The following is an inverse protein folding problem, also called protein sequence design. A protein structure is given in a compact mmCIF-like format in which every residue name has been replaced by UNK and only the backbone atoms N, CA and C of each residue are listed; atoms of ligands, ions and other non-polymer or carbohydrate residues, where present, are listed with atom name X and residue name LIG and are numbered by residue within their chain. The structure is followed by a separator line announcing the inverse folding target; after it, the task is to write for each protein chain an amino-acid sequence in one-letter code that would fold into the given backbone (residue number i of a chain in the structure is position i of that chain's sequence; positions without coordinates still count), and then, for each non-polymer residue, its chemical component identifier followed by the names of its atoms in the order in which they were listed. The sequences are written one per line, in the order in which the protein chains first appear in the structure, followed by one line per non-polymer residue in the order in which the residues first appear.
data_IF_089465072508
#
_entry.id   IF_089465072508
#
_cell.length_a   1.000
_cell.length_b   1.000
_cell.length_c   1.000
_cell.angle_alpha   90.00
_cell.angle_beta   90.00
_cell.angle_gamma   90.00
#
_symmetry.space_group_name_H-M   'P 1'
#
loop_
_entity.id
_entity.type
_entity.pdbx_description
1 polymer ?
#
# COMPACT_ATOMS: atom_id res chain seq x y z
N UNK A 1 -18.53 -21.77 -30.58
CA UNK A 1 -18.36 -20.21 -30.06
C UNK A 1 -17.56 -19.17 -29.92
N UNK A 2 -16.52 -19.51 -31.21
CA UNK A 2 -15.33 -18.74 -31.01
C UNK A 2 -15.41 -17.12 -31.53
N UNK A 3 -16.21 -15.81 -30.47
CA UNK A 3 -16.37 -14.63 -31.00
C UNK A 3 -15.25 -13.77 -29.73
N UNK A 4 -14.17 -14.22 -29.79
CA UNK A 4 -13.18 -13.52 -28.64
C UNK A 4 -11.92 -12.87 -29.43
N UNK A 5 -11.62 -13.27 -30.39
CA UNK A 5 -10.06 -13.13 -31.23
C UNK A 5 -10.34 -11.86 -32.53
N UNK A 6 -11.52 -11.17 -32.92
CA UNK A 6 -11.82 -10.38 -33.72
C UNK A 6 -11.62 -9.21 -32.66
N UNK A 7 -12.37 -8.94 -31.88
CA UNK A 7 -12.24 -7.63 -31.38
C UNK A 7 -10.62 -7.23 -30.24
N UNK A 8 -9.50 -7.92 -30.90
CA UNK A 8 -8.62 -7.60 -29.84
C UNK A 8 -7.71 -6.37 -31.27
N UNK A 9 -7.85 -7.07 -32.44
CA UNK A 9 -7.60 -6.77 -33.59
C UNK A 9 -7.55 -4.96 -33.88
N UNK A 10 -8.80 -4.78 -33.68
CA UNK A 10 -9.55 -3.45 -33.83
C UNK A 10 -8.56 -2.28 -33.08
N UNK A 11 -8.39 -2.71 -31.25
CA UNK A 11 -8.20 -2.04 -30.38
C UNK A 11 -6.20 -1.83 -30.86
N UNK A 12 -5.83 -3.02 -31.43
CA UNK A 12 -4.12 -2.17 -31.80
C UNK A 12 -4.05 -0.84 -32.81
N UNK A 13 -4.93 -1.10 -33.65
CA UNK A 13 -5.05 0.09 -35.48
C UNK A 13 -5.34 0.87 -34.50
N UNK A 14 -6.19 1.12 -33.48
CA UNK A 14 -6.49 2.66 -33.22
C UNK A 14 -5.08 3.59 -31.89
N UNK A 15 -4.18 2.23 -31.56
CA UNK A 15 -3.43 2.84 -31.24
C UNK A 15 -1.99 3.31 -32.47
N UNK A 16 -1.81 3.05 -33.67
CA UNK A 16 -0.81 3.13 -34.02
C UNK A 16 -0.97 4.60 -34.79
N UNK A 17 -2.46 5.42 -34.60
CA UNK A 17 -2.20 6.63 -35.17
C UNK A 17 -2.82 7.52 -34.13
N UNK A 18 -2.06 7.67 -32.77
CA UNK A 18 -2.56 8.41 -32.12
C UNK A 18 -1.39 9.35 -32.14
N UNK A 19 -1.78 10.55 -33.00
CA UNK A 19 -1.62 12.12 -32.56
C UNK A 19 -0.53 12.41 -31.15
N UNK A 20 0.57 12.66 -31.27
CA UNK A 20 0.96 12.70 -29.99
C UNK A 20 0.20 13.94 -28.81
N UNK A 21 -0.54 13.46 -27.91
CA UNK A 21 -0.87 14.11 -27.00
C UNK A 21 -0.44 15.05 -26.20
N UNK A 22 -0.48 16.52 -26.70
CA UNK A 22 0.94 17.86 -25.79
C UNK A 22 -0.31 18.41 -25.26
N UNK A 23 -1.79 18.27 -24.80
CA UNK A 23 -2.18 18.78 -23.38
C UNK A 23 -2.21 18.35 -21.89
N UNK A 24 -2.00 19.99 -21.41
CA UNK A 24 -1.07 19.78 -20.13
C UNK A 24 -2.38 20.48 -19.22
N UNK A 25 -2.82 20.27 -18.10
CA UNK A 25 -3.73 20.63 -17.34
C UNK A 25 -2.57 21.38 -16.25
N UNK A 26 -3.07 22.62 -16.46
CA UNK A 26 -2.96 23.78 -15.41
C UNK A 26 -3.34 23.38 -13.67
N UNK A 27 -2.67 22.97 -12.76
CA UNK A 27 -3.14 22.45 -11.75
C UNK A 27 -3.44 23.84 -10.83
N UNK A 28 -2.72 24.88 -11.12
CA UNK A 28 -2.50 26.04 -10.23
C UNK A 28 -3.46 27.07 -10.64
N UNK A 29 -4.55 26.39 -11.66
CA UNK A 29 -5.96 27.41 -12.08
C UNK A 29 -6.85 27.63 -10.89
N UNK A 30 -7.24 28.34 -10.34
CA UNK A 30 -8.38 28.54 -8.94
C UNK A 30 -9.77 28.27 -9.45
N UNK A 31 -9.73 28.14 -10.78
CA UNK A 31 -11.57 27.47 -11.32
C UNK A 31 -11.46 25.90 -11.05
N UNK A 32 -9.83 25.22 -10.92
CA UNK A 32 -10.01 23.84 -10.02
C UNK A 32 -9.58 24.05 -8.65
N UNK A 33 -9.67 25.03 -8.12
CA UNK A 33 -9.56 25.23 -6.52
C UNK A 33 -10.72 24.42 -5.78
N UNK A 34 -12.01 24.51 -6.24
CA UNK A 34 -13.60 23.65 -5.89
C UNK A 34 -12.73 21.78 -5.32
N UNK A 35 -12.12 21.23 -6.87
CA UNK A 35 -11.84 20.14 -7.21
C UNK A 35 -10.92 19.29 -5.47
N UNK A 36 -9.86 20.41 -5.21
CA UNK A 36 -8.84 19.91 -4.07
C UNK A 36 -9.53 20.19 -2.56
N UNK A 37 -10.29 21.41 -2.69
CA UNK A 37 -10.80 21.91 -1.10
C UNK A 37 -12.28 21.15 -0.88
N UNK A 38 -13.33 20.78 -1.81
CA UNK A 38 -14.32 20.71 -1.55
C UNK A 38 -14.97 19.33 -2.22
N UNK A 39 -15.13 18.33 -0.93
CA UNK A 39 -15.67 16.91 -0.95
C UNK A 39 -16.90 16.88 -2.40
N UNK A 40 -17.81 17.64 -2.60
CA UNK A 40 -18.50 18.09 -3.50
C UNK A 40 -18.22 17.56 -4.94
N UNK A 41 -17.04 18.01 -4.88
CA UNK A 41 -16.37 18.01 -6.68
C UNK A 41 -15.20 17.22 -6.64
N UNK A 42 -15.28 16.15 -5.73
CA UNK A 42 -14.04 15.00 -5.79
C UNK A 42 -14.48 13.91 -6.80
N UNK A 43 -13.27 13.70 -7.60
CA UNK A 43 -13.32 13.07 -8.92
C UNK A 43 -13.58 11.23 -8.20
N UNK A 44 -14.35 10.81 -8.39
CA UNK A 44 -14.57 9.13 -8.21
C UNK A 44 -14.15 8.45 -8.75
N UNK A 45 -12.99 7.52 -8.88
CA UNK A 45 -13.12 6.67 -9.73
C UNK A 45 -13.64 4.96 -9.91
N UNK A 46 -14.31 5.17 -9.00
CA UNK A 46 -15.84 3.78 -8.89
C UNK A 46 -16.88 4.68 -10.14
N UNK A 47 -17.33 5.50 -9.94
CA UNK A 47 -18.33 5.95 -10.84
C UNK A 47 -17.90 5.71 -12.57
N UNK A 48 -18.71 4.77 -13.27
CA UNK A 48 -19.05 4.46 -14.26
C UNK A 48 -18.45 5.59 -15.22
N UNK A 49 -18.47 6.86 -15.69
CA UNK A 49 -18.38 7.75 -15.79
C UNK A 49 -17.51 8.23 -15.65
N UNK A 50 -16.07 7.65 -14.97
CA UNK A 50 -14.93 7.72 -14.95
C UNK A 50 -14.07 7.57 -15.93
N UNK A 51 -12.95 9.06 -16.22
CA UNK A 51 -11.86 8.65 -17.51
C UNK A 51 -11.02 8.52 -17.22
N UNK A 52 -9.74 8.18 -17.11
CA UNK A 52 -8.67 7.87 -16.59
C UNK A 52 -8.02 8.43 -17.86
N UNK A 53 -8.14 9.68 -18.18
CA UNK A 53 -6.96 10.68 -18.93
C UNK A 53 -5.77 11.00 -17.86
N UNK A 54 -5.13 11.86 -18.98
CA UNK A 54 -3.13 12.50 -18.53
C UNK A 54 -4.13 13.47 -17.49
N UNK A 55 -4.77 14.17 -17.87
CA UNK A 55 -5.19 15.74 -16.88
C UNK A 55 -5.95 14.99 -15.86
N UNK A 56 -6.78 13.87 -15.86
CA UNK A 56 -7.86 13.63 -14.65
C UNK A 56 -6.48 13.11 -13.63
N UNK A 57 -5.21 12.39 -14.32
CA UNK A 57 -4.54 11.51 -12.94
C UNK A 57 -3.71 12.92 -12.38
N UNK A 58 -3.32 13.82 -13.29
CA UNK A 58 -2.05 15.09 -13.31
C UNK A 58 -3.23 15.72 -11.75
N UNK A 59 -4.52 15.88 -11.80
CA UNK A 59 -5.44 16.66 -10.52
C UNK A 59 -5.46 15.80 -9.58
N UNK A 60 -5.61 13.95 -9.49
CA UNK A 60 -6.09 13.49 -8.71
C UNK A 60 -4.32 13.26 -7.71
N UNK A 61 -3.25 13.54 -8.78
CA UNK A 61 -1.86 13.43 -7.74
C UNK A 61 -1.65 14.67 -7.44
N UNK A 62 -1.96 16.14 -7.77
CA UNK A 62 -1.71 17.39 -6.99
C UNK A 62 -2.30 17.36 -5.60
N UNK A 63 -3.93 16.81 -5.89
CA UNK A 63 -5.06 16.74 -4.63
C UNK A 63 -4.49 15.64 -3.69
N UNK A 64 -3.46 14.81 -3.64
CA UNK A 64 -3.14 13.93 -3.23
C UNK A 64 -1.53 14.75 -2.50
N UNK A 65 -0.95 15.27 -3.48
CA UNK A 65 -0.01 15.86 -2.78
C UNK A 65 -0.46 17.32 -1.51
N UNK A 66 -1.60 17.97 -2.18
CA UNK A 66 -1.68 18.97 -0.84
C UNK A 66 -2.01 18.28 0.48
N UNK A 67 -2.50 17.62 0.60
CA UNK A 67 -3.11 16.50 1.60
C UNK A 67 -2.19 15.76 2.24
N UNK A 68 -1.19 15.79 1.63
CA UNK A 68 0.44 15.21 2.89
C UNK A 68 0.48 16.20 3.31
N UNK A 69 0.76 17.59 2.72
CA UNK A 69 1.10 18.79 2.79
C UNK A 69 0.51 19.61 4.66
N UNK A 70 -0.75 19.53 3.63
CA UNK A 70 -1.56 19.83 4.59
C UNK A 70 -1.27 18.72 6.27
N UNK A 71 -0.94 18.16 6.23
CA UNK A 71 -1.48 16.53 7.64
C UNK A 71 0.12 16.89 7.68
N UNK A 72 1.00 17.28 6.84
CA UNK A 72 2.19 16.94 7.92
C UNK A 72 2.37 18.74 8.35
N UNK A 73 1.68 19.95 7.87
CA UNK A 73 1.74 21.09 8.59
C UNK A 73 0.50 21.38 9.61
N UNK A 74 -0.15 20.45 9.95
CA UNK A 74 -0.94 20.37 11.12
C UNK A 74 0.08 20.02 12.19
N UNK A 75 0.97 18.93 11.69
CA UNK A 75 1.41 18.00 12.80
C UNK A 75 2.49 18.65 13.18
N UNK A 76 3.38 19.92 12.13
CA UNK A 76 3.77 20.62 12.92
C UNK A 76 3.84 21.05 14.11
N UNK A 77 2.16 22.09 13.77
CA UNK A 77 1.64 23.11 14.79
C UNK A 77 1.26 22.44 16.01
N UNK A 78 0.83 21.49 16.17
CA UNK A 78 0.44 20.52 17.43
C UNK A 78 1.65 20.46 18.28
N UNK A 79 2.96 20.66 17.79
CA UNK A 79 4.18 20.26 18.45
C UNK A 79 4.87 21.24 18.82
N UNK A 80 4.11 22.50 18.34
CA UNK A 80 4.42 23.62 19.11
C UNK A 80 3.84 24.28 20.06
N UNK A 81 2.52 24.07 20.04
CA UNK A 81 1.44 24.13 21.23
C UNK A 81 1.74 23.51 22.70
N UNK A 82 2.46 22.51 22.36
CA UNK A 82 3.28 21.28 23.23
C UNK A 82 3.90 21.82 24.19
N UNK A 83 4.93 22.93 23.69
CA UNK A 83 5.71 23.55 24.48
C UNK A 83 5.66 24.99 25.02
N UNK A 84 4.94 25.28 25.20
CA UNK A 84 3.98 26.46 25.53
C UNK A 84 3.06 26.29 26.58
N UNK A 85 3.03 25.43 27.30
CA UNK A 85 1.82 24.76 28.35
C UNK A 85 2.34 24.29 29.41
N UNK A 86 3.60 24.31 29.57
CA UNK A 86 4.29 23.42 30.70
C UNK A 86 4.90 24.20 31.69
N UNK A 87 4.38 25.80 32.03
CA UNK A 87 4.81 26.46 32.85
C UNK A 87 4.15 27.03 34.47
N UNK A 88 2.77 25.73 34.68
CA UNK A 88 2.16 26.42 36.09
C UNK A 88 1.43 24.76 36.11
N UNK A 89 2.50 24.11 37.18
CA UNK A 89 1.95 23.43 38.12
C UNK A 89 3.31 22.26 38.87
N UNK A 90 3.74 23.52 39.34
CA UNK A 90 4.57 22.74 40.69
C UNK A 90 3.91 22.94 42.19
N UNK A 91 3.30 21.31 42.30
CA UNK A 91 3.07 20.69 43.86
C UNK A 91 1.93 19.76 43.44
N UNK A 92 2.58 19.16 43.31
CA UNK A 92 2.06 17.70 44.33
C UNK A 92 2.66 16.10 43.77
N UNK A 93 3.63 15.48 44.61
CA UNK A 93 3.69 14.15 44.71
C UNK A 93 3.18 13.00 43.56
N UNK A 94 3.86 12.15 42.98
CA UNK A 94 3.79 10.62 42.22
C UNK A 94 4.80 10.63 41.02
N UNK A 95 5.55 9.53 41.16
CA UNK A 95 6.26 8.63 40.58
C UNK A 95 5.79 7.99 39.03
N UNK A 96 6.49 9.20 37.77
CA UNK A 96 5.69 8.93 36.71
C UNK A 96 7.29 8.78 35.97
N UNK A 97 8.13 7.71 35.59
CA UNK A 97 9.42 7.88 34.61
C UNK A 97 9.57 8.69 33.80
N UNK A 98 10.43 9.39 34.02
CA UNK A 98 10.75 10.35 32.43
C UNK A 98 11.63 9.10 31.44
N UNK A 99 10.24 9.43 30.33
CA UNK A 99 11.04 8.80 29.11
C UNK A 99 10.74 10.11 28.36
N UNK A 100 11.47 11.19 27.94
CA UNK A 100 11.22 12.38 27.04
C UNK A 100 11.69 11.28 25.85
N UNK A 101 11.61 10.52 24.69
CA UNK A 101 11.82 9.96 23.81
C UNK A 101 10.98 10.33 22.62
N UNK A 102 10.99 10.92 21.54
CA UNK A 102 10.41 11.37 20.49
C UNK A 102 10.72 9.91 19.77
N UNK A 103 9.83 9.39 19.68
CA UNK A 103 9.66 7.46 18.71
C UNK A 103 9.19 8.15 17.48
N UNK A 104 9.97 7.56 16.67
CA UNK A 104 9.62 7.81 15.13
C UNK A 104 7.77 8.31 14.78
N UNK A 105 7.54 8.53 14.39
CA UNK A 105 6.24 9.17 13.70
C UNK A 105 5.70 7.64 13.36
N UNK A 106 5.30 6.60 13.74
CA UNK A 106 4.61 5.54 13.16
C UNK A 106 5.16 4.25 14.12
N UNK A 107 5.82 4.80 15.41
CA UNK A 107 5.52 3.00 16.06
C UNK A 107 4.84 1.56 15.56
N UNK A 108 3.54 1.97 15.56
CA UNK A 108 2.30 1.54 15.36
C UNK A 108 2.81 0.70 13.89
N UNK A 109 3.07 1.15 12.78
CA UNK A 109 3.53 1.06 11.69
C UNK A 109 5.12 0.24 11.71
N UNK A 110 5.90 0.46 12.38
CA UNK A 110 7.02 0.05 12.44
C UNK A 110 6.76 -1.39 12.73
N UNK A 111 6.26 -1.27 14.14
CA UNK A 111 6.12 -2.63 15.28
C UNK A 111 5.17 -3.96 13.59
N UNK A 112 3.86 -3.35 12.77
CA UNK A 112 3.19 -3.93 12.17
C UNK A 112 4.00 -4.73 10.74
N UNK A 113 5.33 -3.99 10.00
CA UNK A 113 5.78 -3.96 9.30
C UNK A 113 7.01 -5.43 9.66
N UNK A 114 8.08 -5.31 10.73
CA UNK A 114 8.06 -5.78 12.00
C UNK A 114 7.58 -7.48 11.71
N UNK A 115 5.86 -7.41 12.20
CA UNK A 115 5.66 -8.40 12.33
C UNK A 115 4.93 -9.19 10.77
N UNK A 116 5.05 -8.43 10.02
CA UNK A 116 4.78 -9.00 8.55
C UNK A 116 6.13 -10.00 7.56
N UNK A 117 7.44 -8.82 7.91
CA UNK A 117 8.81 -9.80 7.94
C UNK A 117 8.95 -10.62 8.03
N UNK A 118 7.89 -11.01 9.72
CA UNK A 118 8.65 -12.02 10.66
C UNK A 118 7.41 -13.07 10.20
N UNK A 119 6.58 -13.17 9.74
CA UNK A 119 5.35 -13.78 9.21
C UNK A 119 5.84 -14.33 7.63
N UNK A 120 6.16 -13.97 7.02
CA UNK A 120 7.20 -14.33 5.44
C UNK A 120 8.63 -15.34 5.61
N UNK A 121 8.68 -14.88 6.76
CA UNK A 121 10.23 -16.15 6.90
C UNK A 121 9.54 -17.26 7.63
N UNK A 122 8.53 -17.03 8.82
CA UNK A 122 7.90 -18.41 9.02
C UNK A 122 7.21 -19.25 8.43
N UNK A 123 6.57 -18.45 7.03
CA UNK A 123 5.88 -19.09 6.16
C UNK A 123 6.97 -20.07 5.37
N UNK A 124 7.98 -19.63 5.18
CA UNK A 124 8.90 -20.09 3.89
C UNK A 124 9.34 -21.43 4.96
N UNK A 125 9.90 -21.08 6.32
CA UNK A 125 10.38 -22.50 7.19
C UNK A 125 9.79 -23.15 6.96
N UNK A 126 8.22 -23.28 7.49
CA UNK A 126 7.35 -24.35 7.57
C UNK A 126 7.10 -24.79 5.82
N UNK A 127 7.26 -24.31 5.10
CA UNK A 127 7.02 -25.23 3.46
C UNK A 127 8.06 -25.89 3.46
N UNK A 128 9.46 -25.63 3.89
CA UNK A 128 10.56 -26.16 3.62
C UNK A 128 10.36 -27.43 4.29
N UNK A 129 10.29 -27.39 5.59
CA UNK A 129 9.62 -28.15 6.65
C UNK A 129 8.62 -29.62 6.28
N UNK A 130 7.33 -29.15 5.72
CA UNK A 130 6.36 -29.80 5.16
C UNK A 130 7.12 -30.54 3.90
N UNK A 131 7.67 -29.61 2.82
CA UNK A 131 8.05 -30.74 1.84
C UNK A 131 9.05 -31.69 2.41
N UNK A 132 10.08 -31.39 3.09
CA UNK A 132 11.45 -32.72 3.99
C UNK A 132 10.22 -33.63 4.53
N UNK A 133 9.20 -33.70 5.14
CA UNK A 133 8.16 -34.45 5.71
C UNK A 133 7.66 -35.30 5.01
N UNK A 134 7.00 -34.92 3.55
CA UNK A 134 6.64 -35.56 2.38
C UNK A 134 7.82 -36.12 1.12
N UNK A 135 8.60 -35.93 1.35
CA UNK A 135 10.05 -36.41 0.52
C UNK A 135 10.33 -37.66 1.62
N UNK A 136 10.05 -37.67 2.72
CA UNK A 136 10.66 -38.65 3.92
C UNK A 136 9.55 -39.63 4.04
N UNK A 137 7.70 -39.62 4.27
CA UNK A 137 7.36 -40.59 3.72
C UNK A 137 6.91 -41.23 2.86
N UNK A 138 7.46 -40.70 1.34
CA UNK A 138 7.59 -41.08 0.34
C UNK A 138 8.55 -42.20 -0.06
N UNK A 139 9.73 -41.98 0.94
CA UNK A 139 10.95 -42.55 0.73
C UNK A 139 10.68 -44.14 1.31
N UNK A 140 9.63 -44.25 2.54
CA UNK A 140 9.34 -45.05 3.72
C UNK A 140 8.71 -45.58 2.98
N UNK A 141 7.29 -45.45 2.40
CA UNK A 141 6.26 -45.98 1.45
C UNK A 141 7.23 -46.73 0.66
N UNK A 142 7.84 -46.19 -0.92
CA UNK A 142 8.53 -47.12 -1.56
C UNK A 142 9.76 -47.98 -0.72
N UNK A 143 9.70 -47.78 0.50
CA UNK A 143 10.78 -48.77 0.91
C UNK A 143 10.08 -50.36 1.87
N UNK A 144 8.67 -50.00 1.78
CA UNK A 144 7.83 -51.27 1.76
C UNK A 144 7.42 -51.72 0.88
N UNK A 145 7.49 -50.96 -0.54
CA UNK A 145 7.20 -52.03 -1.61
C UNK A 145 7.55 -52.38 -2.37
N UNK A 146 9.19 -52.67 -1.68
CA UNK A 146 10.25 -53.64 -1.65
C UNK A 146 10.84 -54.44 -0.70
N UNK A 147 9.59 -55.37 -0.73
CA UNK A 147 9.89 -56.84 -0.09
C UNK A 147 10.44 -57.74 -0.94
N UNK A 148 11.04 -59.00 -1.09
CA UNK A 148 11.46 -59.58 -1.92
C UNK A 148 10.35 -59.93 -2.75
N UNK A 149 10.80 -60.10 -4.08
CA UNK A 149 9.60 -61.07 -5.19
C UNK A 149 11.33 -62.74 -5.42
N UNK A 150 10.72 -63.04 -5.55
CA UNK A 150 10.67 -64.35 -6.33
C UNK A 150 12.39 -65.32 -6.08
N UNK A 151 12.41 -65.89 -5.20
CA UNK A 151 13.14 -67.35 -5.24
C UNK A 151 12.03 -68.27 -5.09
N UNK A 152 11.42 -69.03 -6.20
CA UNK A 152 10.99 -70.28 -6.14
C UNK A 152 10.49 -70.46 -7.80
#
# INVERSE_FOLDING_TARGET
KGKGKKSQKKKKKIEASKVEDKFEVNVKDDRFEGLYSNPDFFIDPTSPHFKKTKGTATIMDERRRRFIDETDAKRSKVKEKSKNSSNNTAAVGGAVRTSKKKGPRNASLMRMMGRVKASTARLKAKSKANSKKMKMSKLKQRKQQKGPSSES
#
